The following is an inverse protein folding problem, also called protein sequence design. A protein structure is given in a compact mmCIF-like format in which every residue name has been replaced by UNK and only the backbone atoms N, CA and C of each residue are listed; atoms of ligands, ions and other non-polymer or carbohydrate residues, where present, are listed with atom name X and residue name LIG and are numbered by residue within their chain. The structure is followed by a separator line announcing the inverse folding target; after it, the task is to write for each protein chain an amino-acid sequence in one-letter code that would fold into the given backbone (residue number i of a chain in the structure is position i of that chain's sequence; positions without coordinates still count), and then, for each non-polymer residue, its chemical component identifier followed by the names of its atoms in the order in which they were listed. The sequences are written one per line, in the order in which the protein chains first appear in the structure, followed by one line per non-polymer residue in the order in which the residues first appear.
data_IF_114832211891
#
_entry.id   IF_114832211891
#
_cell.length_a   1.000
_cell.length_b   1.000
_cell.length_c   1.000
_cell.angle_alpha   90.00
_cell.angle_beta   90.00
_cell.angle_gamma   90.00
#
_symmetry.space_group_name_H-M   'P 1'
#
loop_
_entity.id
_entity.type
_entity.pdbx_description
1 polymer ?
#
# COMPACT_ATOMS: atom_id res chain seq x y z
N UNK A 1 -2.40 10.13 28.54
CA UNK A 1 -1.09 11.02 29.11
C UNK A 1 -0.27 10.69 28.00
N UNK A 2 -0.66 12.23 26.85
CA UNK A 2 0.11 11.88 25.78
C UNK A 2 1.93 12.10 25.21
N UNK A 3 2.56 10.83 24.88
CA UNK A 3 4.01 11.01 24.55
C UNK A 3 4.29 11.81 24.07
N UNK A 4 5.43 12.82 24.71
CA UNK A 4 6.07 13.43 24.13
C UNK A 4 7.13 13.25 22.93
N UNK A 5 6.40 13.24 21.35
CA UNK A 5 7.54 12.80 20.51
C UNK A 5 8.59 14.79 20.65
N UNK A 6 9.46 13.96 21.20
CA UNK A 6 10.80 15.49 21.37
C UNK A 6 11.08 15.56 19.71
N UNK A 7 10.90 16.15 19.32
CA UNK A 7 10.76 17.04 17.87
C UNK A 7 12.38 17.55 18.38
N UNK A 8 13.78 17.23 18.72
CA UNK A 8 14.91 18.06 18.53
C UNK A 8 14.96 18.16 17.22
N UNK A 9 14.36 19.60 16.87
CA UNK A 9 15.28 20.09 15.52
C UNK A 9 15.41 21.18 16.37
N UNK A 10 16.89 21.18 16.77
CA UNK A 10 18.02 22.13 17.02
C UNK A 10 18.04 22.85 15.27
N UNK A 11 17.21 23.92 15.08
CA UNK A 11 18.03 24.61 14.20
C UNK A 11 19.14 25.43 14.48
N UNK A 12 19.76 24.56 14.54
CA UNK A 12 21.30 25.50 14.56
C UNK A 12 21.54 26.13 13.22
N UNK A 13 21.55 27.48 13.50
CA UNK A 13 21.47 28.36 12.41
C UNK A 13 22.43 28.08 11.20
N UNK A 14 22.14 27.98 10.19
CA UNK A 14 22.80 27.88 8.76
C UNK A 14 24.29 28.56 8.64
N UNK A 15 25.12 28.81 9.51
CA UNK A 15 25.76 30.20 9.87
C UNK A 15 27.11 28.74 10.08
N UNK A 16 26.67 27.71 10.54
CA UNK A 16 28.00 26.88 11.92
C UNK A 16 27.75 25.70 11.35
N UNK A 17 27.68 25.76 10.16
CA UNK A 17 27.78 24.24 9.20
C UNK A 17 28.86 24.02 8.00
N UNK A 18 29.91 23.50 7.62
CA UNK A 18 30.61 23.30 6.95
C UNK A 18 29.91 23.13 5.66
N UNK A 19 29.43 21.86 5.30
CA UNK A 19 28.58 21.46 4.56
C UNK A 19 27.09 21.09 4.65
N UNK A 20 26.02 21.09 3.96
CA UNK A 20 24.75 20.42 4.04
C UNK A 20 24.64 19.26 2.92
N UNK A 21 23.54 18.58 3.09
CA UNK A 21 22.90 17.59 2.24
C UNK A 21 21.85 17.84 1.89
N UNK A 22 21.04 17.59 1.16
CA UNK A 22 19.80 17.03 0.42
C UNK A 22 19.39 16.33 -0.55
N UNK A 23 18.48 15.79 -0.86
CA UNK A 23 17.98 15.15 -1.89
C UNK A 23 16.50 15.41 -2.46
N UNK A 24 16.70 15.73 -4.15
CA UNK A 24 16.21 16.14 -4.48
C UNK A 24 15.06 14.74 -5.35
N UNK A 25 14.32 14.69 -5.33
CA UNK A 25 13.65 13.24 -6.09
C UNK A 25 13.05 14.39 -7.28
N UNK A 26 12.96 13.42 -8.66
CA UNK A 26 12.57 13.87 -9.46
C UNK A 26 11.94 13.09 -10.44
N UNK A 27 11.77 11.68 -9.74
CA UNK A 27 10.30 10.79 -10.00
C UNK A 27 8.90 11.03 -9.51
N UNK A 28 7.87 10.91 -10.27
CA UNK A 28 7.11 10.69 -9.84
C UNK A 28 6.63 10.29 -8.49
N UNK A 29 5.38 9.82 -7.65
CA UNK A 29 5.27 8.89 -6.76
C UNK A 29 5.44 7.58 -6.79
N UNK A 30 6.10 6.96 -5.96
CA UNK A 30 6.59 5.42 -6.01
C UNK A 30 5.08 4.75 -5.96
N UNK A 31 4.52 4.43 -6.49
CA UNK A 31 3.75 3.70 -6.84
C UNK A 31 4.08 2.23 -7.75
N UNK A 32 3.94 1.18 -7.28
CA UNK A 32 3.67 -0.36 -7.73
C UNK A 32 2.25 -0.41 -8.46
N UNK A 33 2.48 -0.19 -9.74
CA UNK A 33 1.05 -1.14 -10.06
C UNK A 33 1.04 -2.67 -10.38
N UNK A 34 -0.35 -3.16 -9.96
CA UNK A 34 -0.56 -4.36 -9.76
C UNK A 34 -0.41 -4.82 -8.56
N UNK A 35 -0.85 -6.39 -8.25
CA UNK A 35 -0.59 -7.45 -7.41
C UNK A 35 1.46 -7.49 -7.35
N UNK A 36 1.64 -8.35 -6.32
CA UNK A 36 2.93 -7.97 -6.12
C UNK A 36 3.97 -9.05 -7.77
N UNK A 37 3.34 -10.07 -7.24
CA UNK A 37 3.94 -11.22 -8.43
C UNK A 37 3.85 -10.51 -10.23
N UNK A 38 3.31 -9.67 -10.22
CA UNK A 38 2.23 -9.09 -11.30
C UNK A 38 3.33 -7.71 -11.93
N UNK A 39 3.77 -6.83 -10.88
CA UNK A 39 3.78 -5.53 -10.95
C UNK A 39 5.58 -5.85 -11.57
N UNK A 40 5.64 -4.21 -12.19
CA UNK A 40 6.76 -4.31 -12.89
C UNK A 40 7.71 -3.48 -11.81
N UNK A 41 7.22 -2.72 -10.75
CA UNK A 41 7.96 -2.00 -9.90
C UNK A 41 7.64 -0.22 -9.64
N UNK A 42 8.48 0.45 -9.43
CA UNK A 42 8.20 2.03 -9.58
C UNK A 42 9.95 2.12 -9.84
N UNK A 43 10.39 3.13 -10.59
CA UNK A 43 11.86 3.83 -10.86
C UNK A 43 11.24 4.91 -10.17
N UNK A 44 12.61 5.47 -9.39
CA UNK A 44 13.21 6.41 -8.71
C UNK A 44 14.56 6.96 -9.05
N UNK A 45 14.14 7.95 -9.52
CA UNK A 45 15.25 8.84 -9.88
C UNK A 45 15.46 10.74 -9.12
N UNK A 46 16.83 10.61 -8.55
CA UNK A 46 16.88 12.18 -8.61
C UNK A 46 18.17 12.81 -8.17
N UNK A 47 18.71 13.78 -7.35
CA UNK A 47 19.84 14.18 -7.39
C UNK A 47 20.20 14.10 -5.63
N UNK A 48 21.28 13.43 -5.46
CA UNK A 48 22.28 14.24 -4.06
C UNK A 48 22.59 15.26 -4.44
N UNK A 49 22.50 16.02 -3.63
CA UNK A 49 23.09 17.36 -3.43
C UNK A 49 24.15 17.69 -2.15
N UNK A 50 25.25 18.75 -2.32
CA UNK A 50 26.16 18.93 -1.21
C UNK A 50 26.12 20.32 -1.36
N UNK A 51 25.90 20.95 -0.30
CA UNK A 51 26.32 22.62 -0.38
C UNK A 51 27.52 23.02 0.54
N UNK A 52 28.22 23.18 0.14
CA UNK A 52 30.00 23.79 0.71
C UNK A 52 29.82 25.18 1.30
N UNK A 53 29.74 25.14 2.31
CA UNK A 53 29.46 26.82 2.67
C UNK A 53 31.09 27.49 2.93
N UNK A 54 32.14 26.90 3.78
CA UNK A 54 33.73 26.73 3.56
C UNK A 54 33.95 27.08 2.03
N UNK A 55 35.47 27.97 2.07
CA UNK A 55 36.40 28.38 0.67
C UNK A 55 36.40 26.75 -0.04
N UNK A 56 37.01 25.75 0.91
CA UNK A 56 37.01 24.20 0.45
C UNK A 56 36.77 23.20 1.39
N UNK A 57 35.93 22.18 1.63
CA UNK A 57 35.68 21.18 2.67
C UNK A 57 36.73 20.01 2.21
N UNK A 58 37.33 19.04 3.02
CA UNK A 58 37.83 17.70 2.73
C UNK A 58 37.34 16.64 2.97
N UNK A 59 36.50 15.98 2.40
CA UNK A 59 35.51 14.73 2.37
C UNK A 59 36.43 13.33 2.02
N UNK A 60 36.49 12.40 2.75
CA UNK A 60 37.35 11.39 2.45
C UNK A 60 36.68 9.85 1.75
N UNK A 61 34.71 10.46 2.46
CA UNK A 61 33.53 9.83 1.33
C UNK A 61 32.45 10.19 1.13
N UNK A 62 31.78 9.91 0.30
CA UNK A 62 30.47 10.68 -0.35
C UNK A 62 29.44 9.36 -0.66
N UNK A 63 28.70 8.63 0.20
CA UNK A 63 27.96 7.59 -0.23
C UNK A 63 26.28 7.90 0.00
N UNK A 64 25.63 7.14 -0.95
CA UNK A 64 24.44 7.10 -0.75
C UNK A 64 23.91 5.20 -0.72
N UNK A 65 23.10 5.64 -0.47
CA UNK A 65 22.05 4.43 0.47
C UNK A 65 20.76 4.38 0.17
N UNK A 66 20.03 3.32 -0.80
CA UNK A 66 18.54 2.96 -0.50
C UNK A 66 18.90 1.82 0.04
N UNK A 67 17.57 1.95 1.28
CA UNK A 67 17.56 1.43 2.40
C UNK A 67 16.17 0.79 2.90
N UNK A 68 16.04 -0.61 2.88
CA UNK A 68 14.50 -1.25 4.02
C UNK A 68 14.99 -1.39 5.16
N UNK A 69 13.84 -0.29 5.89
CA UNK A 69 13.87 -1.19 7.47
C UNK A 69 12.53 -1.54 7.95
N UNK A 70 12.67 -2.65 8.39
CA UNK A 70 11.31 -3.25 8.61
C UNK A 70 11.92 -3.52 10.83
N UNK A 71 10.66 -2.88 11.44
CA UNK A 71 10.94 -2.85 12.62
C UNK A 71 9.46 -3.30 13.34
N UNK A 72 9.88 -3.75 14.75
CA UNK A 72 8.68 -3.63 15.77
C UNK A 72 8.95 -2.98 16.99
N UNK A 73 7.95 -3.06 17.61
CA UNK A 73 8.04 -2.73 18.98
C UNK A 73 7.55 -3.74 20.11
N UNK A 74 7.55 -4.81 19.85
CA UNK A 74 7.19 -6.18 20.11
C UNK A 74 8.46 -7.07 19.93
N UNK A 75 10.30 -6.88 20.49
CA UNK A 75 11.13 -7.46 19.96
C UNK A 75 11.18 -9.07 21.10
N UNK A 76 11.55 -10.41 20.06
CA UNK A 76 11.30 -11.16 20.94
C UNK A 76 12.50 -11.11 22.38
N UNK A 77 13.34 -9.89 22.16
CA UNK A 77 14.79 -9.79 23.30
C UNK A 77 14.49 -8.34 22.54
N UNK A 78 14.30 -7.47 24.12
CA UNK A 78 14.40 -6.28 23.82
C UNK A 78 15.61 -5.12 23.85
N UNK A 79 16.81 -6.76 24.17
CA UNK A 79 18.36 -5.48 24.51
C UNK A 79 18.80 -5.94 22.99
N UNK A 80 18.37 -7.01 22.20
CA UNK A 80 18.92 -7.06 20.79
C UNK A 80 18.25 -6.13 19.66
N UNK A 81 19.19 -5.39 19.17
CA UNK A 81 18.64 -4.73 18.20
C UNK A 81 18.56 -5.62 16.61
N UNK A 82 18.59 -6.61 16.72
CA UNK A 82 18.69 -7.43 15.29
C UNK A 82 17.08 -8.04 15.56
N UNK A 83 16.95 -8.45 16.77
CA UNK A 83 15.28 -8.32 16.96
C UNK A 83 13.79 -7.41 16.80
N UNK A 84 15.04 -5.81 16.86
CA UNK A 84 14.09 -4.83 17.10
C UNK A 84 13.54 -4.31 15.87
N UNK A 85 14.73 -4.48 14.96
CA UNK A 85 14.78 -3.95 13.61
C UNK A 85 15.74 -5.12 12.39
N UNK A 86 15.04 -5.36 11.15
CA UNK A 86 16.24 -5.65 10.27
C UNK A 86 16.25 -4.21 8.98
N UNK A 87 17.54 -4.11 8.66
CA UNK A 87 17.86 -2.71 7.52
C UNK A 87 18.65 -3.78 6.79
N UNK A 88 17.93 -3.68 5.78
CA UNK A 88 18.51 -4.39 4.55
C UNK A 88 18.67 -2.89 3.45
N UNK A 89 19.78 -3.15 2.95
CA UNK A 89 20.79 -2.48 2.22
C UNK A 89 20.41 -3.11 0.71
N UNK A 90 19.55 -2.25 0.16
CA UNK A 90 19.00 -2.38 -1.13
C UNK A 90 19.67 -2.27 -2.51
N UNK A 91 20.23 -0.73 -2.74
CA UNK A 91 21.44 -0.02 -3.33
C UNK A 91 22.52 0.58 -3.07
N UNK A 92 23.50 0.74 -2.95
CA UNK A 92 24.94 1.50 -2.56
C UNK A 92 25.45 2.30 -3.86
N UNK A 93 25.61 3.58 -3.46
CA UNK A 93 26.44 4.37 -4.79
C UNK A 93 27.34 4.55 -4.21
N UNK A 94 28.96 4.37 -4.13
CA UNK A 94 29.96 5.34 -3.65
C UNK A 94 29.99 6.40 -4.71
N UNK A 95 29.53 8.02 -4.68
CA UNK A 95 29.87 8.46 -5.53
C UNK A 95 30.98 9.38 -5.22
N UNK A 96 32.06 9.40 -4.27
CA UNK A 96 33.21 9.85 -3.74
C UNK A 96 34.00 8.73 -2.75
N UNK A 97 34.87 8.03 -3.48
CA UNK A 97 35.32 6.70 -2.52
C UNK A 97 37.30 7.37 -1.93
N UNK A 98 37.90 8.77 -2.47
CA UNK A 98 38.72 8.97 -2.15
C UNK A 98 38.55 10.29 -1.69
N UNK A 99 39.67 10.31 -0.73
CA UNK A 99 39.63 11.76 -0.37
C UNK A 99 39.63 13.25 -1.71
N UNK A 100 38.99 14.21 -1.53
CA UNK A 100 38.34 15.04 -2.36
C UNK A 100 38.65 16.47 -1.47
N UNK A 101 39.16 17.34 -1.95
CA UNK A 101 38.34 18.57 -1.73
C UNK A 101 37.67 19.59 -2.38
N UNK A 102 35.98 19.52 -1.87
CA UNK A 102 34.89 20.13 -2.74
C UNK A 102 34.78 21.56 -2.27
N UNK A 103 35.00 22.67 -3.23
CA UNK A 103 34.99 24.23 -2.75
C UNK A 103 33.53 24.12 -2.86
N UNK A 104 33.68 25.86 -2.39
CA UNK A 104 32.63 26.24 -1.97
C UNK A 104 31.35 26.72 -3.22
N UNK A 105 30.10 25.93 -2.89
CA UNK A 105 29.54 25.72 -4.16
C UNK A 105 28.32 24.39 -3.67
N UNK A 106 27.21 23.76 -4.85
CA UNK A 106 26.43 22.81 -4.72
C UNK A 106 27.35 22.01 -5.44
N UNK A 107 27.65 20.99 -4.99
CA UNK A 107 28.07 19.16 -6.23
C UNK A 107 26.39 18.40 -5.85
N UNK A 108 26.36 17.80 -7.17
CA UNK A 108 25.17 16.82 -7.27
C UNK A 108 25.75 15.96 -7.77
N UNK A 109 25.07 15.03 -7.24
CA UNK A 109 25.06 13.42 -7.79
C UNK A 109 23.76 12.56 -8.53
N UNK A 110 23.66 12.61 -9.80
CA UNK A 110 22.87 11.80 -10.13
C UNK A 110 22.40 10.47 -9.89
N UNK A 111 21.15 9.38 -9.01
CA UNK A 111 21.51 8.28 -8.89
C UNK A 111 19.75 7.86 -9.59
N UNK A 112 19.42 6.63 -9.48
CA UNK A 112 18.26 5.95 -10.15
C UNK A 112 18.23 4.33 -9.66
N UNK A 113 16.97 4.15 -8.99
CA UNK A 113 16.65 2.63 -8.95
C UNK A 113 15.60 2.15 -9.14
N UNK A 114 15.33 0.84 -9.56
CA UNK A 114 13.87 0.69 -9.48
C UNK A 114 13.57 -0.25 -7.97
N UNK A 115 12.40 0.07 -7.45
CA UNK A 115 11.70 -0.93 -6.43
C UNK A 115 11.40 -1.85 -7.25
N UNK A 116 11.89 -3.08 -6.57
CA UNK A 116 11.01 -4.35 -7.63
C UNK A 116 9.63 -4.56 -6.76
N UNK A 117 8.80 -4.89 -7.81
CA UNK A 117 7.39 -5.00 -7.86
C UNK A 117 7.05 -6.12 -6.91
N UNK A 118 7.68 -7.04 -6.52
CA UNK A 118 7.47 -8.03 -5.38
C UNK A 118 7.59 -7.02 -3.99
N UNK A 119 8.50 -5.96 -3.48
CA UNK A 119 8.32 -5.37 -2.60
C UNK A 119 7.34 -5.22 -1.58
N UNK A 120 6.94 -5.17 -0.65
CA UNK A 120 6.39 -4.69 0.35
C UNK A 120 6.05 -3.29 0.10
N UNK A 121 4.75 -2.35 0.22
CA UNK A 121 4.92 -1.31 0.33
C UNK A 121 5.14 -0.34 1.77
N UNK A 122 4.97 0.81 2.07
CA UNK A 122 5.25 1.82 2.72
C UNK A 122 4.18 1.41 4.05
N UNK A 123 4.31 0.82 5.07
CA UNK A 123 3.44 0.19 6.33
C UNK A 123 4.12 0.46 7.12
N UNK A 124 2.79 1.63 8.08
CA UNK A 124 2.60 1.84 9.61
C UNK A 124 1.71 0.83 10.32
N UNK A 125 1.88 0.00 11.24
CA UNK A 125 1.12 -1.26 11.68
C UNK A 125 1.30 -1.09 13.17
N UNK A 126 0.54 -1.42 13.78
CA UNK A 126 0.85 -1.57 15.29
C UNK A 126 1.91 -2.54 16.22
N UNK A 127 2.22 -3.32 14.97
CA UNK A 127 3.10 -4.29 15.47
C UNK A 127 4.08 -4.61 14.25
N UNK A 128 4.07 -4.53 13.11
CA UNK A 128 5.38 -4.54 12.12
C UNK A 128 5.55 -3.19 11.31
N UNK A 129 5.98 -2.12 11.46
CA UNK A 129 6.81 -1.18 10.50
C UNK A 129 7.54 -1.60 9.53
N UNK A 130 6.92 -1.39 8.00
CA UNK A 130 8.18 -1.28 6.70
C UNK A 130 8.05 0.17 6.42
N UNK A 131 9.53 0.51 6.18
CA UNK A 131 10.21 1.70 6.12
C UNK A 131 11.30 1.46 5.08
N UNK A 132 10.99 2.87 4.04
CA UNK A 132 12.01 2.80 2.96
C UNK A 132 12.76 4.22 3.25
N UNK A 133 14.23 4.99 2.91
CA UNK A 133 14.50 5.53 3.22
C UNK A 133 15.92 5.31 2.08
N UNK A 134 16.31 6.54 1.68
CA UNK A 134 17.51 7.32 1.41
C UNK A 134 18.66 7.38 2.56
N UNK A 135 19.53 7.04 2.55
CA UNK A 135 20.62 7.70 3.82
C UNK A 135 21.94 8.35 2.88
N UNK A 136 22.12 9.36 2.83
CA UNK A 136 23.94 9.79 2.23
C UNK A 136 24.46 10.13 3.68
N UNK A 137 25.84 9.91 3.38
CA UNK A 137 26.76 10.28 4.50
C UNK A 137 27.74 10.36 3.72
N UNK A 138 28.37 11.91 4.68
CA UNK A 138 29.78 12.44 3.95
C UNK A 138 30.63 12.14 4.95
N UNK A 139 31.56 11.54 4.86
CA UNK A 139 33.03 11.29 6.19
C UNK A 139 34.05 12.34 6.03
N UNK A 140 34.68 13.08 6.83
CA UNK A 140 35.67 14.24 7.04
C UNK A 140 36.66 14.18 7.74
N UNK A 141 37.82 14.34 7.17
CA UNK A 141 38.84 13.74 8.38
C UNK A 141 38.97 14.82 9.38
N UNK A 142 38.09 16.15 8.92
CA UNK A 142 38.95 17.55 10.28
C UNK A 142 38.29 17.07 11.84
N UNK A 143 39.64 17.55 12.98
CA UNK A 143 39.65 16.98 14.18
C UNK A 143 38.18 17.31 14.64
N UNK A 144 37.25 17.58 14.36
CA UNK A 144 35.96 17.44 14.80
C UNK A 144 34.86 16.96 13.64
N UNK A 145 34.64 15.67 14.62
CA UNK A 145 33.48 14.83 14.39
C UNK A 145 32.21 15.36 13.15
N UNK A 146 33.12 15.85 11.85
CA UNK A 146 32.18 16.42 10.81
C UNK A 146 30.99 15.17 9.94
N UNK A 147 31.02 13.81 10.45
CA UNK A 147 29.99 13.30 9.64
C UNK A 147 29.03 13.75 9.89
N UNK A 148 28.50 13.84 8.38
CA UNK A 148 27.19 14.65 8.24
C UNK A 148 26.43 13.44 7.47
N UNK A 149 25.15 13.09 8.20
CA UNK A 149 24.10 12.18 7.50
C UNK A 149 23.12 12.78 7.06
N UNK A 150 22.31 12.66 6.29
CA UNK A 150 20.58 13.13 5.76
C UNK A 150 19.83 11.75 5.84
N UNK A 151 19.15 11.64 6.13
CA UNK A 151 17.46 10.54 5.92
C UNK A 151 16.58 10.92 5.37
N UNK A 152 16.34 10.79 3.89
CA UNK A 152 15.36 10.96 3.37
C UNK A 152 14.59 10.07 3.23
N UNK A 153 13.54 9.89 3.49
CA UNK A 153 12.32 9.02 3.72
C UNK A 153 11.17 8.84 2.40
N UNK A 154 11.28 7.74 2.05
CA UNK A 154 10.68 7.28 0.81
C UNK A 154 9.12 6.55 1.00
N UNK A 155 8.11 6.99 0.00
CA UNK A 155 7.05 6.72 0.31
C UNK A 155 6.66 5.78 -0.84
N UNK A 156 6.81 4.44 -0.51
CA UNK A 156 6.26 3.54 -1.80
C UNK A 156 5.29 2.66 -1.57
N UNK A 157 4.29 3.13 -2.35
CA UNK A 157 3.10 2.24 -2.00
C UNK A 157 2.49 1.38 -3.42
N UNK A 158 1.14 0.70 -3.43
CA UNK A 158 1.09 -0.17 -3.96
C UNK A 158 -0.66 0.24 -4.69
N UNK A 159 -1.01 0.65 -5.58
CA UNK A 159 -2.41 0.41 -6.24
C UNK A 159 -2.63 -0.69 -6.88
N UNK A 160 -3.56 -1.78 -7.00
CA UNK A 160 -4.33 -2.62 -7.83
C UNK A 160 -5.68 -1.97 -8.47
N UNK A 161 -5.04 -2.42 -9.81
CA UNK A 161 -6.19 -2.06 -10.77
C UNK A 161 -6.61 -2.97 -11.98
N UNK A 162 -7.84 -3.56 -11.30
CA UNK A 162 -8.93 -4.93 -12.25
C UNK A 162 -9.98 -3.73 -12.35
N UNK A 163 -10.42 -4.62 -13.22
CA UNK A 163 -11.47 -3.98 -14.79
C UNK A 163 -12.51 -4.52 -14.27
N UNK A 164 -13.15 -5.89 -13.52
CA UNK A 164 -13.81 -6.87 -13.76
C UNK A 164 -14.45 -6.87 -12.08
N UNK A 165 -15.66 -6.34 -11.89
CA UNK A 165 -16.07 -6.44 -10.78
C UNK A 165 -16.01 -7.28 -9.92
N UNK A 166 -16.41 -7.86 -8.64
CA UNK A 166 -16.11 -9.31 -7.99
C UNK A 166 -17.95 -9.56 -7.84
N UNK A 167 -18.03 -10.55 -7.98
CA UNK A 167 -18.79 -11.36 -8.00
C UNK A 167 -19.03 -12.43 -6.46
N UNK A 168 -20.05 -12.45 -5.72
CA UNK A 168 -19.87 -13.53 -4.73
C UNK A 168 -21.29 -13.94 -4.34
N UNK A 169 -21.12 -15.09 -3.88
CA UNK A 169 -22.67 -16.07 -3.84
C UNK A 169 -22.28 -16.89 -2.70
N UNK A 170 -23.44 -17.21 -1.80
CA UNK A 170 -24.09 -17.95 -1.06
C UNK A 170 -24.66 -19.02 -0.95
N UNK A 171 -25.28 -19.81 -0.80
CA UNK A 171 -25.99 -20.78 -0.63
C UNK A 171 -26.45 -20.72 0.71
N UNK A 172 -27.80 -20.62 1.62
CA UNK A 172 -27.36 -20.86 3.00
C UNK A 172 -28.25 -22.39 3.62
N UNK A 173 -27.47 -23.56 3.52
CA UNK A 173 -28.44 -24.28 4.11
C UNK A 173 -29.34 -24.65 5.53
N UNK A 174 -30.18 -24.74 5.63
CA UNK A 174 -31.29 -25.86 5.37
C UNK A 174 -32.01 -25.12 3.87
N UNK A 175 -32.29 -24.00 4.14
CA UNK A 175 -32.87 -23.20 3.31
C UNK A 175 -32.54 -23.16 2.07
N UNK A 176 -33.44 -22.84 1.36
CA UNK A 176 -33.52 -22.94 -0.45
C UNK A 176 -32.80 -21.53 -0.98
N UNK A 177 -32.25 -20.47 0.38
CA UNK A 177 -31.40 -18.68 -0.01
C UNK A 177 -30.30 -18.72 -0.24
N UNK A 178 -30.15 -18.15 -1.43
CA UNK A 178 -28.94 -17.81 -2.39
C UNK A 178 -28.78 -16.33 -2.21
N UNK A 179 -27.68 -15.40 -1.19
CA UNK A 179 -27.09 -14.35 -1.50
C UNK A 179 -26.46 -14.41 -2.38
N UNK A 180 -26.11 -13.34 -3.32
CA UNK A 180 -25.67 -12.88 -4.96
C UNK A 180 -25.30 -11.17 -4.15
N UNK A 181 -23.57 -11.05 -3.92
CA UNK A 181 -23.49 -9.48 -3.80
C UNK A 181 -21.99 -9.66 -5.11
N UNK A 182 -22.58 -8.20 -5.70
CA UNK A 182 -22.12 -7.25 -6.99
C UNK A 182 -20.93 -6.29 -6.23
N UNK A 183 -19.65 -6.08 -6.52
CA UNK A 183 -19.17 -5.13 -6.02
C UNK A 183 -17.51 -5.26 -6.87
N UNK A 184 -17.36 -3.41 -6.55
CA UNK A 184 -15.80 -3.49 -7.02
C UNK A 184 -15.04 -4.15 -6.59
N UNK A 185 -13.92 -4.88 -7.39
CA UNK A 185 -12.48 -6.05 -7.09
C UNK A 185 -11.66 -5.74 -6.02
N UNK A 186 -11.72 -3.78 -5.83
CA UNK A 186 -10.89 -3.23 -4.87
C UNK A 186 -11.11 -1.91 -4.09
N UNK A 187 -11.15 -1.29 -2.67
CA UNK A 187 -11.48 -0.62 -2.52
C UNK A 187 -9.99 0.14 -2.31
N UNK A 188 -10.59 1.51 -1.94
CA UNK A 188 -9.53 2.75 -1.27
C UNK A 188 -10.26 3.34 -0.17
N UNK A 189 -9.30 3.92 0.76
CA UNK A 189 -9.23 4.20 1.98
C UNK A 189 -10.40 5.54 1.39
N UNK A 190 -11.41 5.79 2.61
CA UNK A 190 -12.38 6.89 2.39
C UNK A 190 -13.37 7.35 1.29
N UNK A 191 -13.33 6.04 -0.06
CA UNK A 191 -14.43 5.65 -1.12
C UNK A 191 -15.54 5.15 -0.87
N UNK A 192 -16.27 5.54 -1.23
CA UNK A 192 -17.90 4.92 -1.53
C UNK A 192 -17.83 3.74 -2.41
N UNK A 193 -18.52 2.55 -1.67
CA UNK A 193 -18.10 1.14 -2.24
C UNK A 193 -19.59 0.88 -2.78
N UNK A 194 -20.07 0.82 -3.69
CA UNK A 194 -21.49 0.45 -4.02
C UNK A 194 -21.23 -1.09 -4.01
N UNK A 195 -22.60 -1.51 -4.18
CA UNK A 195 -22.74 -2.53 -3.78
C UNK A 195 -23.93 -2.95 -4.16
N UNK A 196 -24.17 -4.26 -4.95
CA UNK A 196 -25.44 -4.73 -5.75
C UNK A 196 -25.91 -6.14 -4.51
N UNK A 197 -27.27 -6.41 -3.77
CA UNK A 197 -27.32 -7.37 -2.78
C UNK A 197 -28.84 -8.25 -3.76
N UNK A 198 -28.26 -9.47 -3.66
CA UNK A 198 -29.10 -10.42 -4.30
C UNK A 198 -29.93 -11.17 -3.61
N UNK A 199 -31.16 -11.28 -2.83
CA UNK A 199 -31.24 -12.76 -2.12
C UNK A 199 -32.83 -13.60 -3.08
N UNK A 200 -32.12 -14.70 -3.65
CA UNK A 200 -33.02 -15.31 -4.53
C UNK A 200 -33.67 -16.61 -3.47
N UNK A 201 -34.75 -17.44 -3.65
CA UNK A 201 -35.45 -18.71 -3.09
C UNK A 201 -36.25 -18.18 -1.52
N UNK A 202 -36.32 -16.67 -1.79
CA UNK A 202 -37.48 -16.41 -0.90
C UNK A 202 -38.69 -16.65 -0.85
N UNK A 203 -39.29 -17.48 -2.17
CA UNK A 203 -40.93 -17.81 -2.01
C UNK A 203 -40.35 -18.98 -3.19
N UNK A 204 -40.41 -20.40 -2.45
CA UNK A 204 -40.13 -21.33 -3.10
C UNK A 204 -41.39 -21.82 -3.74
N UNK A 205 -41.67 -22.31 -5.07
CA UNK A 205 -43.18 -22.64 -5.73
C UNK A 205 -44.10 -23.43 -5.49
N UNK A 206 -45.14 -23.21 -5.16
CA UNK A 206 -46.37 -24.63 -4.39
C UNK A 206 -46.58 -24.70 -3.05
N UNK A 207 -45.46 -23.76 -2.74
CA UNK A 207 -45.63 -23.51 -0.82
C UNK A 207 -46.29 -22.43 -0.02
N UNK A 208 -47.12 -22.68 0.95
CA UNK A 208 -47.50 -21.73 1.74
C UNK A 208 -46.28 -20.54 2.00
N UNK A 209 -45.35 -20.87 2.44
CA UNK A 209 -44.13 -20.83 2.79
C UNK A 209 -43.00 -19.60 2.19
N UNK A 210 -43.16 -18.79 2.76
CA UNK A 210 -42.04 -17.27 2.48
C UNK A 210 -41.24 -16.53 3.37
N UNK A 211 -39.95 -16.65 3.00
CA UNK A 211 -38.71 -15.99 3.84
C UNK A 211 -39.11 -14.54 3.47
N UNK A 212 -39.56 -13.67 4.39
CA UNK A 212 -39.38 -12.16 4.65
C UNK A 212 -37.98 -11.55 5.26
N UNK A 213 -37.16 -10.88 3.67
CA UNK A 213 -36.11 -10.00 4.77
C UNK A 213 -36.35 -8.78 5.81
N UNK A 214 -36.08 -8.92 6.90
CA UNK A 214 -36.50 -8.16 7.94
C UNK A 214 -35.41 -7.12 8.38
N UNK A 215 -34.03 -7.61 8.28
CA UNK A 215 -33.06 -6.81 8.47
C UNK A 215 -31.93 -7.08 7.67
N UNK A 216 -31.10 -5.85 7.10
CA UNK A 216 -29.72 -6.02 6.40
C UNK A 216 -29.08 -5.27 7.59
N UNK A 217 -27.69 -5.76 7.12
CA UNK A 217 -26.22 -5.15 8.34
C UNK A 217 -24.92 -5.21 7.58
N UNK A 218 -24.27 -4.68 7.31
CA UNK A 218 -22.49 -4.34 6.65
C UNK A 218 -21.76 -4.00 7.80
N UNK A 219 -20.39 -4.66 7.91
CA UNK A 219 -19.47 -3.88 8.56
C UNK A 219 -18.16 -4.64 7.73
N UNK A 220 -17.14 -3.52 7.59
CA UNK A 220 -15.89 -3.52 7.03
C UNK A 220 -15.22 -3.77 8.44
N UNK A 221 -14.11 -5.32 8.32
CA UNK A 221 -13.20 -5.77 9.78
C UNK A 221 -12.08 -5.28 8.82
N UNK A 222 -10.85 -4.44 9.46
CA UNK A 222 -9.40 -5.16 8.78
C UNK A 222 -8.93 -5.97 9.91
N UNK A 223 -8.18 -6.78 9.22
CA UNK A 223 -7.52 -8.11 10.30
C UNK A 223 -5.82 -7.91 10.25
N UNK A 224 -5.77 -7.74 11.13
CA UNK A 224 -3.90 -7.55 11.23
C UNK A 224 -3.79 -8.75 11.97
N UNK A 225 -2.56 -9.37 11.14
CA UNK A 225 -2.03 -10.90 11.81
C UNK A 225 -0.81 -10.71 11.88
N UNK A 226 0.06 -10.56 12.70
CA UNK A 226 1.43 -10.59 13.07
C UNK A 226 1.96 -11.64 13.51
N UNK A 227 3.32 -12.14 13.19
CA UNK A 227 4.39 -13.24 13.33
C UNK A 227 5.62 -12.84 13.62
N UNK A 228 6.37 -12.70 14.89
CA UNK A 228 7.63 -12.29 14.70
C UNK A 228 8.53 -13.03 15.36
N UNK A 229 9.61 -13.45 14.47
CA UNK A 229 10.52 -14.79 15.27
C UNK A 229 11.69 -14.32 15.24
N UNK A 230 12.19 -14.82 16.54
CA UNK A 230 13.85 -13.95 16.88
C UNK A 230 14.75 -14.11 15.88
N UNK A 231 15.83 -13.32 15.75
CA UNK A 231 16.48 -12.93 15.05
C UNK A 231 17.76 -14.15 14.78
N UNK A 232 18.58 -14.64 13.89
CA UNK A 232 19.49 -15.79 13.99
C UNK A 232 19.98 -16.07 15.19
N UNK A 233 20.50 -15.22 15.88
CA UNK A 233 21.25 -15.09 17.17
C UNK A 233 20.56 -16.03 18.21
N UNK A 234 18.96 -15.54 18.11
CA UNK A 234 18.48 -15.90 19.27
C UNK A 234 17.39 -17.29 18.73
N UNK A 235 17.80 -17.66 17.47
CA UNK A 235 16.95 -18.88 16.88
C UNK A 235 16.88 -20.10 18.31
N UNK A 236 15.85 -20.74 18.50
CA UNK A 236 15.52 -21.51 19.33
C UNK A 236 15.41 -21.03 21.02
N UNK A 237 15.89 -19.86 21.21
CA UNK A 237 15.92 -19.36 22.76
C UNK A 237 14.70 -18.92 22.96
N UNK A 238 13.57 -18.51 22.46
CA UNK A 238 12.26 -17.96 22.30
C UNK A 238 11.27 -18.51 21.72
N UNK A 239 10.27 -18.54 22.30
CA UNK A 239 8.61 -18.56 21.02
C UNK A 239 9.04 -17.47 20.53
N UNK A 240 8.17 -17.43 18.70
CA UNK A 240 7.65 -16.31 18.51
C UNK A 240 6.54 -15.87 18.97
N UNK A 241 6.51 -14.50 19.01
CA UNK A 241 5.39 -13.45 19.36
C UNK A 241 4.24 -13.86 18.25
N UNK A 242 2.84 -14.16 18.33
CA UNK A 242 1.90 -13.93 17.20
C UNK A 242 0.99 -12.92 18.02
N UNK A 243 0.46 -11.98 17.35
CA UNK A 243 -0.66 -11.01 17.10
C UNK A 243 -1.66 -11.17 16.18
N UNK A 244 -2.81 -10.96 17.19
CA UNK A 244 -4.25 -10.87 15.98
C UNK A 244 -4.91 -9.69 16.37
N UNK A 245 -5.24 -9.15 15.42
CA UNK A 245 -5.71 -7.51 15.58
C UNK A 245 -7.09 -7.73 14.77
N UNK A 246 -8.17 -7.19 15.37
CA UNK A 246 -9.40 -7.14 14.17
C UNK A 246 -10.10 -5.38 14.64
N UNK A 247 -9.93 -4.74 13.66
CA UNK A 247 -10.56 -3.09 13.79
C UNK A 247 -11.65 -3.31 13.09
N UNK A 248 -12.68 -2.54 13.83
CA UNK A 248 -13.88 -2.00 12.51
C UNK A 248 -13.57 -0.97 12.14
N UNK A 249 -13.84 -0.80 10.76
CA UNK A 249 -13.53 0.34 10.48
C UNK A 249 -14.77 0.97 9.49
N UNK A 250 -16.07 0.09 9.37
CA UNK A 250 -16.96 1.33 8.91
C UNK A 250 -18.44 0.06 9.10
N UNK A 251 -19.67 -0.05 9.30
CA UNK A 251 -20.58 -0.51 9.44
C UNK A 251 -22.21 0.90 9.42
N UNK A 252 -22.94 -0.24 9.01
CA UNK A 252 -24.37 0.07 9.06
C UNK A 252 -25.49 -0.71 9.20
N UNK A 253 -26.87 -0.56 9.46
CA UNK A 253 -28.01 -0.96 8.93
C UNK A 253 -28.93 -0.92 8.49
N UNK A 254 -29.63 -1.26 7.88
CA UNK A 254 -31.15 -0.87 7.02
C UNK A 254 -32.21 -2.01 7.52
N UNK A 255 -33.43 -1.59 7.30
CA UNK A 255 -34.88 -2.31 8.12
C UNK A 255 -36.17 -2.14 6.63
N UNK A 256 -35.46 -1.19 5.70
CA UNK A 256 -36.15 -0.85 4.65
C UNK A 256 -35.26 -0.52 3.36
N UNK A 257 -35.65 -0.25 2.58
CA UNK A 257 -34.94 0.09 1.42
C UNK A 257 -34.62 -1.24 -0.48
N UNK A 258 -35.07 -2.70 -0.14
CA UNK A 258 -35.00 -3.31 -0.76
C UNK A 258 -36.48 -3.40 -1.78
N UNK A 259 -36.45 -3.96 -3.17
CA UNK A 259 -37.00 -4.43 -3.99
C UNK A 259 -37.52 -5.76 -4.01
N UNK A 260 -38.91 -6.12 -3.81
CA UNK A 260 -39.26 -7.33 -4.27
C UNK A 260 -39.89 -7.73 -5.30
N UNK A 261 -38.85 -8.87 -6.33
CA UNK A 261 -39.54 -9.25 -7.40
C UNK A 261 -39.43 -10.65 -7.65
N UNK A 262 -41.18 -10.91 -7.17
CA UNK A 262 -41.00 -12.17 -7.55
C UNK A 262 -40.76 -13.00 -6.15
N UNK A 263 -39.62 -14.08 -6.37
CA UNK A 263 -39.04 -14.77 -6.21
C UNK A 263 -37.53 -13.83 -5.30
N UNK A 264 -37.20 -13.01 -5.67
CA UNK A 264 -35.80 -12.22 -5.25
C UNK A 264 -35.96 -10.75 -4.39
N UNK A 265 -35.53 -10.50 -3.92
CA UNK A 265 -34.88 -9.63 -3.39
C UNK A 265 -33.78 -9.13 -3.11
N UNK A 266 -33.85 -7.65 -4.29
CA UNK A 266 -32.90 -6.94 -4.27
C UNK A 266 -32.86 -5.35 -3.74
N UNK A 267 -30.87 -5.02 -3.62
CA UNK A 267 -31.08 -4.20 -2.57
C UNK A 267 -29.50 -3.36 -2.45
N UNK A 268 -29.59 -2.09 -3.62
CA UNK A 268 -28.43 -1.62 -3.96
C UNK A 268 -28.01 -0.80 -2.68
N UNK A 269 -26.68 -0.75 -2.63
CA UNK A 269 -26.21 -0.18 -1.14
C UNK A 269 -24.59 0.35 -1.21
N UNK A 270 -24.74 1.43 -0.27
CA UNK A 270 -23.44 2.41 -0.59
C UNK A 270 -23.03 1.89 0.73
N UNK A 271 -21.28 1.53 0.71
CA UNK A 271 -20.58 1.32 2.37
C UNK A 271 -19.39 2.37 2.05
N UNK A 272 -19.13 2.39 3.46
CA UNK A 272 -17.80 3.13 3.01
C UNK A 272 -17.18 2.71 4.55
N UNK A 273 -15.56 2.99 5.04
CA UNK A 273 -14.83 3.50 5.89
C UNK A 273 -15.28 4.65 6.53
N UNK A 274 -15.40 4.53 7.58
CA UNK A 274 -15.25 5.79 8.66
C UNK A 274 -13.90 6.35 8.63
N UNK A 275 -14.39 8.17 8.61
CA UNK A 275 -13.18 9.31 8.65
C UNK A 275 -12.01 8.95 9.58
N UNK A 276 -12.29 8.58 10.46
CA UNK A 276 -11.47 8.25 11.87
C UNK A 276 -10.91 7.16 11.67
N UNK A 277 -11.16 5.95 10.65
CA UNK A 277 -10.75 5.05 10.87
C UNK A 277 -9.28 4.66 10.49
N UNK A 278 -8.60 5.56 9.97
CA UNK A 278 -7.55 4.97 8.89
C UNK A 278 -7.02 4.08 8.34
N UNK A 279 -7.46 3.38 7.85
CA UNK A 279 -7.42 2.29 7.23
C UNK A 279 -5.91 1.76 6.95
N UNK A 280 -5.14 0.77 7.14
CA UNK A 280 -4.09 0.59 6.50
C UNK A 280 -4.08 -0.50 5.27
N UNK A 281 -3.32 0.28 4.38
CA UNK A 281 -3.90 -1.01 2.46
C UNK A 281 -3.17 -2.69 3.18
N UNK A 282 -4.05 -3.47 2.48
CA UNK A 282 -3.31 -4.70 2.12
C UNK A 282 -2.19 -4.94 2.01
N UNK A 283 -1.10 -5.46 2.82
CA UNK A 283 0.04 -6.29 2.56
C UNK A 283 0.44 -7.05 2.87
N UNK A 284 1.15 -8.06 2.38
CA UNK A 284 1.56 -9.34 3.46
C UNK A 284 2.91 -9.24 2.96
N UNK A 285 3.65 -9.69 4.05
CA UNK A 285 5.07 -9.59 4.27
C UNK A 285 5.60 -11.00 5.32
N UNK A 286 6.68 -11.83 4.36
CA UNK A 286 7.32 -13.21 5.24
C UNK A 286 8.36 -12.91 5.45
N UNK A 287 9.17 -13.97 6.44
CA UNK A 287 10.18 -13.45 6.87
C UNK A 287 10.82 -13.75 8.51
N UNK A 288 11.26 -12.95 8.87
CA UNK A 288 11.43 -12.79 10.50
C UNK A 288 10.21 -12.06 11.00
N UNK A 289 10.09 -11.00 10.39
CA UNK A 289 8.47 -10.47 10.75
C UNK A 289 8.13 -10.27 9.71
N UNK A 290 6.72 -11.88 10.12
CA UNK A 290 5.62 -11.48 8.85
C UNK A 290 4.58 -10.87 9.62
N UNK A 291 3.72 -10.15 8.71
CA UNK A 291 2.39 -9.44 8.68
C UNK A 291 1.87 -9.49 7.38
N UNK A 292 0.37 -10.19 7.56
CA UNK A 292 -0.57 -10.12 7.15
C UNK A 292 -2.10 -9.02 7.33
N UNK A 293 -2.00 -7.71 6.73
CA UNK A 293 -3.28 -7.10 6.86
C UNK A 293 -4.03 -7.42 5.56
N UNK A 294 -5.53 -7.50 5.50
CA UNK A 294 -6.35 -7.84 5.28
C UNK A 294 -7.86 -7.19 5.37
N UNK A 295 -8.63 -6.78 4.57
CA UNK A 295 -10.03 -6.50 5.17
C UNK A 295 -11.43 -7.43 3.97
N UNK A 296 -12.14 -7.47 5.19
CA UNK A 296 -13.28 -8.40 4.70
C UNK A 296 -14.55 -7.70 4.88
N UNK A 297 -15.37 -7.60 4.19
CA UNK A 297 -17.03 -7.23 4.12
C UNK A 297 -17.50 -8.41 4.57
N UNK A 298 -18.28 -8.24 5.85
CA UNK A 298 -19.10 -9.33 6.44
C UNK A 298 -20.50 -8.41 6.26
N UNK A 299 -21.75 -9.04 4.97
CA UNK A 299 -22.72 -8.99 5.08
C UNK A 299 -23.97 -9.72 5.99
N UNK A 300 -24.69 -9.15 6.35
CA UNK A 300 -25.73 -10.14 7.94
C UNK A 300 -27.00 -10.02 7.27
N UNK A 301 -27.84 -10.28 6.84
CA UNK A 301 -29.31 -10.53 6.40
C UNK A 301 -29.96 -11.42 7.40
N UNK A 302 -31.16 -10.68 7.86
CA UNK A 302 -32.26 -11.55 8.78
C UNK A 302 -33.01 -11.49 7.95
N UNK A 303 -33.77 -12.71 8.09
CA UNK A 303 -35.49 -13.24 7.00
C UNK A 303 -35.61 -14.01 8.25
N UNK A 304 -37.02 -13.92 8.25
CA UNK A 304 -38.33 -14.30 8.75
C UNK A 304 -39.03 -14.94 8.08
N UNK A 305 -39.71 -16.12 8.51
CA UNK A 305 -40.64 -16.81 8.05
C UNK A 305 -42.09 -16.44 8.13
N UNK A 306 -42.50 -16.49 6.86
CA UNK A 306 -43.93 -16.27 6.54
C UNK A 306 -44.96 -17.48 6.37
N UNK A 307 -45.92 -17.52 6.83
CA UNK A 307 -46.95 -18.27 6.22
C UNK A 307 -47.77 -17.90 5.97
N UNK A 308 -48.73 -17.84 4.62
CA UNK A 308 -50.01 -16.87 4.15
C UNK A 308 -49.78 -15.16 4.49
N UNK A 309 -48.87 -15.13 4.47
CA UNK A 309 -48.04 -13.72 4.48
C UNK A 309 -48.30 -13.09 5.56
N UNK A 310 -48.67 -13.72 7.00
CA UNK A 310 -48.53 -13.74 8.22
C UNK A 310 -47.27 -14.05 8.91
N UNK A 311 -46.17 -13.07 9.54
CA UNK A 311 -44.92 -13.60 10.08
C UNK A 311 -45.18 -14.78 11.23
N UNK A 312 -44.02 -15.36 11.05
CA UNK A 312 -43.77 -16.61 12.38
C UNK A 312 -43.08 -15.37 12.91
N UNK A 313 -43.47 -15.07 13.80
CA UNK A 313 -42.18 -14.43 14.88
C UNK A 313 -41.15 -15.18 15.32
N UNK A 314 -41.39 -16.71 15.72
CA UNK A 314 -40.86 -17.76 16.33
C UNK A 314 -39.53 -18.19 15.80
N UNK A 315 -39.47 -18.02 14.18
CA UNK A 315 -38.33 -18.83 13.12
C UNK A 315 -37.69 -17.59 12.12
N UNK A 316 -36.92 -16.82 12.71
CA UNK A 316 -35.79 -15.61 12.64
C UNK A 316 -34.43 -16.27 12.19
N UNK A 317 -34.24 -16.22 10.72
CA UNK A 317 -32.86 -16.92 10.74
C UNK A 317 -31.52 -15.55 10.35
N UNK A 318 -30.62 -15.86 10.72
CA UNK A 318 -29.66 -14.73 10.16
C UNK A 318 -28.34 -15.28 9.11
N UNK A 319 -28.30 -14.75 8.27
CA UNK A 319 -27.77 -15.55 6.87
C UNK A 319 -26.31 -14.08 6.92
N UNK A 320 -24.91 -15.25 6.80
CA UNK A 320 -24.06 -14.06 7.10
C UNK A 320 -23.22 -14.37 6.30
N UNK A 321 -22.55 -13.72 5.59
CA UNK A 321 -21.98 -13.99 3.98
C UNK A 321 -20.48 -12.84 4.47
N UNK A 322 -19.50 -13.49 3.98
CA UNK A 322 -18.04 -12.97 4.49
C UNK A 322 -17.33 -12.72 2.67
N UNK A 323 -17.05 -11.79 2.72
CA UNK A 323 -15.87 -11.28 1.13
C UNK A 323 -14.75 -10.87 1.45
N UNK A 324 -13.78 -11.36 1.18
CA UNK A 324 -12.83 -10.51 1.00
C UNK A 324 -12.82 -9.18 0.44
N UNK A 325 -12.08 -8.25 0.20
CA UNK A 325 -12.98 -6.50 -0.36
C UNK A 325 -10.98 -5.86 -0.18
N UNK A 326 -10.41 -6.15 -1.32
CA UNK A 326 -9.04 -6.12 -1.02
C UNK A 326 -8.64 -4.43 -1.06
N UNK A 327 -8.03 -3.87 0.30
CA UNK A 327 -8.33 -2.24 0.31
C UNK A 327 -6.38 -1.63 -0.32
N UNK A 328 -6.48 -1.22 -1.65
CA UNK A 328 -5.22 -0.56 -2.02
C UNK A 328 -5.13 0.92 -2.30
N UNK A 329 -4.11 1.62 -2.49
CA UNK A 329 -3.36 2.89 -2.55
C UNK A 329 -4.34 3.02 -4.03
N UNK A 330 -4.88 4.52 -4.19
CA UNK A 330 -5.39 4.69 -5.84
C UNK A 330 -3.97 5.07 -6.48
N UNK A 331 -3.94 4.98 -7.51
CA UNK A 331 -2.94 5.24 -8.66
C UNK A 331 -2.90 6.37 -9.30
N UNK A 332 -4.18 7.42 -8.92
CA UNK A 332 -4.22 8.51 -9.37
C UNK A 332 -3.65 9.00 -11.30
N UNK A 333 -2.90 9.74 -11.70
CA UNK A 333 -2.86 9.74 -12.98
C UNK A 333 -2.07 9.07 -13.31
N UNK A 334 -1.35 8.96 -12.67
CA UNK A 334 0.10 7.27 -13.52
C UNK A 334 -0.34 6.35 -14.10
N UNK A 335 0.39 5.87 -15.40
CA UNK A 335 0.65 4.64 -15.14
C UNK A 335 1.80 3.88 -15.17
N UNK A 336 2.32 2.74 -15.17
CA UNK A 336 3.33 1.56 -15.24
C UNK A 336 4.71 2.40 -15.59
N UNK A 337 5.70 2.46 -15.16
CA UNK A 337 6.95 3.35 -15.50
C UNK A 337 7.32 1.98 -16.81
N UNK A 338 6.82 0.89 -17.33
CA UNK A 338 7.40 0.27 -18.15
C UNK A 338 6.18 0.40 -19.79
N UNK A 339 4.62 0.72 -19.11
CA UNK A 339 3.87 1.33 -19.99
C UNK A 339 3.95 3.26 -20.19
N UNK A 340 5.10 3.58 -20.03
CA UNK A 340 5.65 5.22 -20.22
C UNK A 340 6.22 5.05 -21.36
N UNK A 341 7.03 3.66 -21.81
CA UNK A 341 7.78 3.67 -23.12
C UNK A 341 7.03 3.74 -24.05
N UNK A 342 7.42 4.50 -25.11
CA UNK A 342 6.90 4.91 -26.55
C UNK A 342 7.13 3.31 -27.27
N UNK A 343 6.27 2.98 -27.97
CA UNK A 343 5.85 1.92 -29.07
C UNK A 343 7.14 1.97 -29.67
N UNK A 344 8.45 0.30 -29.38
CA UNK A 344 9.30 0.61 -30.02
C UNK A 344 8.76 -0.01 -31.64
N UNK A 345 9.39 0.54 -32.41
CA UNK A 345 8.97 0.56 -34.22
C UNK A 345 9.84 -0.84 -34.41
N UNK A 346 9.36 -1.41 -35.17
CA UNK A 346 10.32 -2.44 -35.93
C UNK A 346 10.92 -2.40 -36.50
N UNK A 347 10.73 -1.84 -37.44
CA UNK A 347 11.14 -0.55 -38.41
C UNK A 347 10.95 1.15 -37.96
N UNK A 348 11.85 1.82 -38.44
CA UNK A 348 11.53 3.05 -38.94
C UNK A 348 11.44 2.76 -40.42
N UNK A 349 10.96 3.25 -41.02
CA UNK A 349 10.46 3.34 -42.81
C UNK A 349 11.89 4.07 -43.14
N UNK A 350 11.81 4.21 -44.33
CA UNK A 350 12.91 4.60 -45.02
C UNK A 350 12.69 5.86 -44.99
N UNK A 351 13.63 6.68 -44.50
CA UNK A 351 13.60 8.05 -44.20
C UNK A 351 13.43 9.00 -45.16
N UNK A 352 12.99 10.13 -44.60
CA UNK A 352 12.10 11.10 -45.87
C UNK A 352 13.23 11.10 -46.55
N UNK A 353 12.92 12.00 -48.25
CA UNK A 353 13.91 11.68 -49.25
C UNK A 353 15.27 12.60 -48.89
N UNK A 354 16.55 12.56 -48.97
CA UNK A 354 17.42 13.92 -49.01
C UNK A 354 16.53 14.98 -49.57
N UNK A 355 16.99 16.26 -48.80
CA UNK A 355 16.27 17.44 -50.02
C UNK A 355 17.06 17.81 -51.45
N UNK A 356 17.86 17.21 -51.14
CA UNK A 356 18.70 17.25 -52.50
C UNK A 356 17.78 16.45 -54.03
N UNK A 357 17.17 15.44 -53.45
CA UNK A 357 16.23 14.73 -54.69
C UNK A 357 14.88 15.64 -54.93
N UNK A 358 14.41 16.47 -54.02
CA UNK A 358 13.25 17.60 -54.07
C UNK A 358 13.80 19.02 -54.68
N UNK A 359 15.02 19.35 -55.09
CA UNK A 359 16.10 20.15 -55.98
C UNK A 359 15.78 19.59 -57.18
N UNK A 360 15.48 18.06 -57.44
CA UNK A 360 16.26 17.70 -59.38
C UNK A 360 14.03 17.36 -59.61
N UNK A 361 12.99 17.92 -59.14
CA UNK A 361 11.77 17.96 -59.43
C UNK A 361 11.93 19.19 -60.88
N UNK A 362 11.49 18.88 -62.31
CA UNK A 362 11.18 19.38 -62.93
C UNK A 362 10.81 20.64 -62.03
N UNK A 363 11.04 21.97 -62.26
CA UNK A 363 10.17 22.88 -62.07
C UNK A 363 9.14 22.87 -63.21
N UNK A 364 7.53 23.28 -62.26
CA UNK A 364 6.58 23.01 -63.01
C UNK A 364 6.48 24.56 -63.99
#
# INVERSE_FOLDING_TARGET
MPSFLRRSNVSLSSADRPLELDVQMESPPLIMYGAPDVSSGALATGLLKMTVFEPSVQTNSVNLKFMRIISTKHPVRESCPNCRNTVDVLENWDLSSTTLSFVHGTHTWPFSFIVPGHFPQTTESPFVNIRYLLLATVTSDVSTNTNVKLEHSLSIRRSIILNTDKVAQRLFPPTSLVALLEMPPVIHALSCIPIQFQLTGCKPQNTRFSWRLSKVSWRIEEQIKAHISPCTEHEGSRKPHEFRETRLLGNDEHRHGWKIDGDRILFDITVSTSLLSKPICDVTLEGQYSISIAHQLIFETIVVEEINSQPVNSNARILRMKVNLPLTERGGLGVSWDEECPPMFTSVGPGPPPYEYALQLPSV
#
